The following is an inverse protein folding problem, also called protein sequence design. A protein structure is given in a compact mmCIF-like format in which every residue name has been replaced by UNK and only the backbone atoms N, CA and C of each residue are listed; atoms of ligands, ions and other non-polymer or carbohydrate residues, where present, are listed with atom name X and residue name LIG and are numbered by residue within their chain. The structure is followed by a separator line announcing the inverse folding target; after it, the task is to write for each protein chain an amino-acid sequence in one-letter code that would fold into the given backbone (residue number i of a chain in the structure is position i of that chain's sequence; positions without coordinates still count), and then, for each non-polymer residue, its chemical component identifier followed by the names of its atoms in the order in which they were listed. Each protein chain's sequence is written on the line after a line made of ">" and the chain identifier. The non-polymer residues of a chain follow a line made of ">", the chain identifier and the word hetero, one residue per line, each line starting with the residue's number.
data_IF_694948234902
#
_entry.id   IF_694948234902
#
_cell.length_a   1.000
_cell.length_b   1.000
_cell.length_c   1.000
_cell.angle_alpha   90.00
_cell.angle_beta   90.00
_cell.angle_gamma   90.00
#
_symmetry.space_group_name_H-M   'P 1'
#
loop_
_entity.id
_entity.type
_entity.pdbx_description
1 polymer ?
#
# COMPACT_ATOMS: atom_id res chain seq x y z
N UNK A 1 -0.33 13.97 8.49
CA UNK A 1 -0.12 13.59 6.99
C UNK A 1 1.09 12.45 8.41
N UNK A 2 1.02 10.99 8.07
CA UNK A 2 1.24 10.23 8.67
C UNK A 2 2.21 9.24 7.93
N UNK A 3 3.49 8.76 8.68
CA UNK A 3 4.63 8.19 7.93
C UNK A 3 4.74 6.55 7.66
N UNK A 4 5.49 5.87 6.54
CA UNK A 4 5.53 4.38 7.31
C UNK A 4 6.48 3.92 6.66
N UNK A 5 7.20 2.96 7.12
CA UNK A 5 8.80 2.53 6.54
C UNK A 5 8.14 1.63 5.49
N UNK A 6 7.57 0.83 6.20
CA UNK A 6 7.23 -0.46 5.27
C UNK A 6 5.49 -1.06 5.44
N UNK A 7 5.11 -1.13 4.60
CA UNK A 7 3.59 -1.47 4.10
C UNK A 7 3.71 -2.56 3.35
N UNK A 8 2.86 -4.14 3.53
CA UNK A 8 3.11 -5.60 2.96
C UNK A 8 1.35 -5.63 2.63
N UNK A 9 0.99 -6.18 1.35
CA UNK A 9 0.09 -6.85 1.29
C UNK A 9 -0.51 -7.91 2.23
N UNK A 10 -1.16 -8.43 2.07
CA UNK A 10 -1.86 -9.67 3.10
C UNK A 10 -1.58 -11.44 2.22
N UNK A 11 -0.82 -11.29 0.82
CA UNK A 11 -0.43 -12.20 0.15
C UNK A 11 1.18 -12.15 0.12
N UNK A 12 1.89 -10.90 0.95
CA UNK A 12 3.06 -10.30 0.72
C UNK A 12 3.95 -10.48 -1.14
N UNK A 13 2.83 -9.93 -1.66
CA UNK A 13 3.02 -9.77 -2.91
C UNK A 13 3.66 -8.42 -3.91
N UNK A 14 3.18 -7.44 -2.81
CA UNK A 14 3.13 -5.92 -2.71
C UNK A 14 3.61 -5.49 -1.62
N UNK A 15 4.72 -4.97 -2.05
CA UNK A 15 5.47 -4.10 -1.10
C UNK A 15 5.70 -2.19 -1.21
N UNK A 16 5.82 -1.85 -0.46
CA UNK A 16 5.56 -0.27 -0.57
C UNK A 16 6.39 0.43 1.02
N UNK A 17 7.32 1.10 0.31
CA UNK A 17 8.60 1.38 1.37
C UNK A 17 8.81 2.68 1.48
N UNK A 18 8.94 3.55 2.62
CA UNK A 18 8.81 5.10 2.40
C UNK A 18 7.43 5.48 2.31
N UNK A 19 6.75 5.14 3.13
CA UNK A 19 5.50 5.50 2.89
C UNK A 19 5.02 6.70 3.37
N UNK A 20 4.31 7.65 2.95
CA UNK A 20 3.33 9.26 3.21
C UNK A 20 2.26 8.99 2.91
N UNK A 21 1.33 9.15 4.05
CA UNK A 21 -0.23 9.23 3.62
C UNK A 21 -0.32 10.49 4.06
N UNK A 22 -1.01 11.23 3.19
CA UNK A 22 -1.69 12.75 3.21
C UNK A 22 -2.87 12.83 2.58
N UNK A 23 -4.38 12.57 3.39
CA UNK A 23 -5.94 12.50 2.80
C UNK A 23 -6.25 11.23 2.10
N UNK A 24 -6.61 11.35 0.62
CA UNK A 24 -7.04 10.53 -0.13
C UNK A 24 -5.71 9.87 -1.02
N UNK A 25 -4.37 10.10 -0.63
CA UNK A 25 -2.84 10.18 -1.44
C UNK A 25 -1.89 9.35 -0.15
N UNK A 26 -1.37 7.96 -0.53
CA UNK A 26 -0.13 7.36 -0.55
C UNK A 26 0.89 7.60 -1.17
N UNK A 27 1.90 8.09 -0.70
CA UNK A 27 3.44 8.59 -1.62
C UNK A 27 4.02 7.50 -1.13
N UNK A 28 4.53 6.93 -2.13
CA UNK A 28 5.80 5.63 -1.83
C UNK A 28 6.88 5.69 -2.52
N UNK A 29 7.65 5.86 -1.46
CA UNK A 29 9.40 5.70 -2.52
C UNK A 29 9.48 4.47 -3.04
N UNK A 30 9.14 3.51 -2.81
CA UNK A 30 9.37 2.41 -3.75
C UNK A 30 8.32 1.41 -3.30
N UNK A 31 7.75 0.99 -4.86
CA UNK A 31 6.52 -0.08 -5.02
C UNK A 31 6.97 -1.07 -6.33
N UNK A 32 6.85 -2.24 -5.23
CA UNK A 32 7.26 -3.73 -5.68
C UNK A 32 5.81 -4.73 -5.86
N UNK A 33 5.24 -4.70 -6.77
CA UNK A 33 4.68 -6.02 -6.67
C UNK A 33 4.91 -6.81 -7.59
N UNK A 34 4.29 -8.45 -6.97
CA UNK A 34 4.73 -9.77 -7.96
C UNK A 34 3.00 -9.72 -8.37
N UNK A 35 2.62 -9.83 -9.51
CA UNK A 35 2.12 -10.00 -10.57
C UNK A 35 0.34 -10.18 -10.16
N UNK A 36 0.07 -9.06 -10.35
CA UNK A 36 -1.82 -8.96 -9.98
C UNK A 36 -2.57 -8.75 -10.86
N UNK A 37 -3.92 -9.52 -10.70
CA UNK A 37 -4.96 -9.37 -11.62
C UNK A 37 -5.70 -8.21 -11.44
N UNK A 38 -5.66 -7.53 -9.96
CA UNK A 38 -6.61 -6.43 -9.91
C UNK A 38 -5.53 -5.35 -9.29
N UNK A 39 -6.21 -4.18 -10.44
CA UNK A 39 -5.71 -3.00 -10.17
C UNK A 39 -6.13 -2.07 -8.41
N UNK A 40 -6.34 -3.15 -7.47
CA UNK A 40 -6.58 -2.59 -6.23
C UNK A 40 -5.76 -3.65 -5.47
N UNK A 41 -5.07 -3.26 -4.21
CA UNK A 41 -4.72 -3.63 -3.44
C UNK A 41 -4.55 -3.55 -1.62
N UNK A 42 -4.92 -4.36 -0.75
CA UNK A 42 -4.68 -4.11 1.11
C UNK A 42 -2.80 -4.13 0.75
N UNK A 43 -2.83 -3.25 1.41
CA UNK A 43 -1.24 -3.31 2.13
C UNK A 43 -1.67 -2.26 3.45
N UNK A 44 -0.64 -3.12 4.36
CA UNK A 44 -0.78 -2.60 5.81
C UNK A 44 0.35 -2.97 6.70
N UNK A 45 0.47 -2.42 7.44
CA UNK A 45 1.32 -2.57 9.03
C UNK A 45 0.65 -3.31 9.94
N UNK A 46 1.38 -3.27 11.23
CA UNK A 46 0.75 -3.55 12.84
C UNK A 46 -0.31 -2.78 13.09
N UNK A 47 -0.18 -1.52 12.35
CA UNK A 47 -1.41 -0.26 13.43
C UNK A 47 -2.18 -0.20 11.83
N UNK A 48 -1.92 0.24 10.78
CA UNK A 48 -2.75 0.37 9.71
C UNK A 48 -3.12 -0.03 8.52
N UNK A 49 -4.08 -0.06 8.15
CA UNK A 49 -3.96 -0.59 6.89
C UNK A 49 -4.84 -0.09 5.90
N UNK A 50 -4.41 -0.14 4.42
CA UNK A 50 -4.69 0.72 3.08
C UNK A 50 -5.26 0.07 2.07
N UNK A 51 -6.79 0.03 1.62
CA UNK A 51 -7.07 -0.53 0.13
C UNK A 51 -6.28 0.99 -0.50
N UNK A 52 -5.82 0.65 -1.42
CA UNK A 52 -4.97 1.35 -2.55
C UNK A 52 -5.50 0.87 -3.98
N UNK A 53 -5.67 2.13 -5.25
CA UNK A 53 -5.78 1.73 -6.29
C UNK A 53 -4.38 1.89 -6.99
N UNK A 54 -4.07 0.93 -7.71
CA UNK A 54 -2.95 0.84 -8.93
C UNK A 54 -3.19 1.63 -10.24
N UNK A 55 -2.25 2.01 -10.52
CA UNK A 55 -2.77 2.48 -12.03
C UNK A 55 -2.06 1.58 -13.11
N UNK A 56 -2.59 1.62 -14.29
CA UNK A 56 -2.64 -0.08 -15.47
C UNK A 56 -0.79 0.13 -15.41
N UNK A 57 -0.13 0.74 -15.08
CA UNK A 57 1.25 0.85 -15.32
C UNK A 57 2.06 0.15 -14.01
N UNK A 58 1.16 -0.20 -13.23
CA UNK A 58 1.50 -0.51 -11.16
C UNK A 58 1.24 -1.86 -10.70
N UNK A 59 0.10 -2.78 -12.21
CA UNK A 59 0.08 -3.99 -12.15
C UNK A 59 -0.06 -4.42 -13.73
N UNK A 60 0.09 -5.88 -13.18
CA UNK A 60 0.99 -6.35 -14.01
C UNK A 60 0.28 -7.92 -13.96
N UNK A 61 -0.59 -8.81 -15.08
CA UNK A 61 -0.43 -10.00 -14.42
C UNK A 61 0.54 -11.03 -14.97
N UNK A 62 1.34 -11.23 -15.39
CA UNK A 62 2.22 -11.91 -15.51
C UNK A 62 4.23 -11.15 -15.52
N UNK A 63 4.37 -9.85 -15.08
CA UNK A 63 5.68 -9.84 -14.61
C UNK A 63 4.96 -9.27 -13.32
N UNK A 64 6.56 -8.79 -12.83
CA UNK A 64 6.91 -7.92 -11.60
C UNK A 64 6.96 -6.45 -12.04
N UNK A 65 6.32 -5.82 -11.28
CA UNK A 65 6.73 -4.58 -11.15
C UNK A 65 7.26 -3.79 -10.00
N UNK A 66 8.32 -2.97 -10.50
CA UNK A 66 8.88 -2.23 -9.80
C UNK A 66 8.86 -0.55 -10.36
N UNK A 67 8.70 0.11 -8.92
CA UNK A 67 8.18 1.46 -9.47
C UNK A 67 8.95 2.64 -8.24
N UNK A 68 9.20 3.95 -8.47
CA UNK A 68 9.58 4.57 -7.85
C UNK A 68 8.73 5.76 -7.68
N UNK A 69 8.66 6.72 -6.29
CA UNK A 69 8.46 7.79 -6.45
C UNK A 69 6.78 7.79 -6.35
N UNK A 70 6.33 6.98 -6.66
CA UNK A 70 4.49 6.79 -6.56
C UNK A 70 3.74 7.13 -6.08
N UNK A 71 2.53 7.81 -6.25
CA UNK A 71 0.92 8.12 -5.91
C UNK A 71 -0.16 7.22 -5.78
N UNK A 72 -0.46 6.45 -4.71
CA UNK A 72 -1.49 5.46 -4.71
C UNK A 72 -2.41 6.53 -4.20
N UNK A 73 -3.83 6.02 -4.81
CA UNK A 73 -4.82 6.78 -4.52
C UNK A 73 -5.85 5.32 -3.21
N UNK A 74 -5.85 6.30 -1.89
CA UNK A 74 -6.34 5.52 -1.06
C UNK A 74 -7.97 5.41 -1.00
N UNK A 75 -8.20 4.32 -1.15
CA UNK A 75 -9.87 3.65 -1.49
C UNK A 75 -9.99 3.37 0.22
N UNK A 76 -9.81 3.28 1.04
CA UNK A 76 -10.00 3.06 2.06
C UNK A 76 -8.92 3.02 3.20
N UNK A 77 -8.98 3.54 4.43
CA UNK A 77 -8.29 3.61 5.65
C UNK A 77 -9.07 2.94 6.86
N UNK A 78 -8.07 1.78 7.41
CA UNK A 78 -8.87 1.45 8.79
C UNK A 78 -7.29 1.22 9.53
N UNK A 79 -7.86 1.74 10.87
CA UNK A 79 -6.46 2.17 12.13
C UNK A 79 -6.91 0.22 12.94
N UNK A 80 -6.00 0.06 13.22
CA UNK A 80 -6.20 -1.36 14.46
C UNK A 80 -6.19 -0.33 15.69
N UNK A 81 -7.57 0.02 16.21
CA UNK A 81 -7.45 0.08 17.36
C UNK A 81 -6.86 -1.28 18.29
N UNK A 82 -5.73 -0.59 18.90
CA UNK A 82 -5.49 -1.58 20.19
C UNK A 82 -6.39 -1.25 21.83
N UNK A 83 -6.68 -2.37 21.75
CA UNK A 83 -7.83 -1.78 22.74
C UNK A 83 -7.10 -1.17 23.96
N UNK A 84 -7.90 -0.46 24.19
CA UNK A 84 -7.04 0.35 25.56
C UNK A 84 -6.96 -0.42 26.87
N UNK A 85 -6.04 -0.67 27.41
CA UNK A 85 -5.75 -1.45 28.43
C UNK A 85 -6.27 -0.73 29.59
N UNK A 86 -7.39 -1.53 30.32
CA UNK A 86 -8.07 -0.81 31.38
C UNK A 86 -7.38 -1.22 32.78
#
# INVERSE_FOLDING_TARGET
>A
MKSFDYLVSNDSRVHAINCKSSGSTLSVGIFCSIAMDKNSCRISDENDSFTVELSDELFSKSNRVKAFNVNLAILKHEQVQLPSSI
#
